data_IF_321191341584
#
_entry.id   IF_321191341584
#
_cell.length_a   1.000
_cell.length_b   1.000
_cell.length_c   1.000
_cell.angle_alpha   90.00
_cell.angle_beta   90.00
_cell.angle_gamma   90.00
#
_symmetry.space_group_name_H-M   'P 1'
#
loop_
_entity.id
_entity.type
_entity.pdbx_description
1 polymer ?
#
# COMPACT_ATOMS: atom_id res chain seq x y z
N UNK A 1 -21.91 -9.65 -4.68
CA UNK A 1 -21.28 -10.75 -4.12
C UNK A 1 -22.30 -12.05 -4.05
N UNK A 2 -22.22 -12.88 -5.23
CA UNK A 2 -23.24 -12.90 -5.70
C UNK A 2 -23.55 -14.59 -5.48
N UNK A 3 -22.21 -15.44 -4.80
CA UNK A 3 -22.54 -16.75 -4.52
C UNK A 3 -22.21 -17.56 -3.04
N UNK A 4 -22.22 -17.24 -2.09
CA UNK A 4 -21.11 -17.00 -1.07
C UNK A 4 -20.90 -18.72 -0.65
N UNK A 5 -21.81 -19.70 -0.76
CA UNK A 5 -21.82 -20.99 -0.62
C UNK A 5 -20.60 -21.78 -1.22
N UNK A 6 -20.95 -21.45 -2.63
CA UNK A 6 -19.84 -21.52 -3.51
C UNK A 6 -18.82 -21.39 -3.25
N UNK A 7 -18.49 -20.02 -2.93
CA UNK A 7 -16.81 -19.41 -2.33
C UNK A 7 -16.36 -19.69 -1.49
N UNK A 8 -17.07 -20.32 -0.03
CA UNK A 8 -16.80 -21.19 0.64
C UNK A 8 -16.31 -22.47 -0.15
N UNK A 9 -17.34 -22.99 -0.16
CA UNK A 9 -16.37 -24.55 -0.74
C UNK A 9 -15.48 -24.39 -1.51
N UNK A 10 -15.18 -23.56 -2.04
CA UNK A 10 -13.87 -23.03 -3.12
C UNK A 10 -12.88 -22.81 -2.13
N UNK A 11 -13.20 -22.29 -0.95
CA UNK A 11 -11.89 -21.99 -0.15
C UNK A 11 -11.32 -23.34 0.57
N UNK A 12 -12.57 -23.64 1.01
CA UNK A 12 -12.11 -24.78 1.61
C UNK A 12 -11.22 -25.55 0.93
N UNK A 13 -11.91 -25.89 -0.53
CA UNK A 13 -10.49 -27.07 -1.26
C UNK A 13 -9.64 -26.19 -1.38
N UNK A 14 -9.39 -25.05 -2.05
CA UNK A 14 -8.01 -24.14 -2.44
C UNK A 14 -7.13 -24.11 -0.69
N UNK A 15 -7.55 -24.30 0.24
CA UNK A 15 -6.69 -24.23 1.59
C UNK A 15 -6.49 -25.94 1.66
N UNK A 16 -7.14 -27.11 1.23
CA UNK A 16 -6.45 -28.38 0.76
C UNK A 16 -5.70 -28.70 0.02
N UNK A 17 -6.24 -28.28 -1.35
CA UNK A 17 -4.95 -28.93 -2.30
C UNK A 17 -3.90 -28.09 -2.38
N UNK A 18 -4.15 -26.69 -2.14
CA UNK A 18 -3.16 -25.53 -2.68
C UNK A 18 -2.72 -25.42 -3.73
N UNK A 19 -3.57 -25.34 -4.31
CA UNK A 19 -3.46 -24.87 -6.04
C UNK A 19 -2.16 -23.55 -5.97
N UNK A 20 -1.42 -23.45 -7.13
CA UNK A 20 -1.42 -22.15 -7.31
C UNK A 20 -1.64 -21.30 -8.28
N UNK A 21 -3.12 -21.79 -9.00
CA UNK A 21 -3.79 -20.90 -10.07
C UNK A 21 -5.15 -20.94 -8.83
N UNK A 22 -5.33 -19.60 -8.74
CA UNK A 22 -6.62 -19.21 -8.13
C UNK A 22 -7.76 -19.15 -9.02
N UNK A 23 -8.74 -19.76 -8.68
CA UNK A 23 -9.86 -19.72 -9.10
C UNK A 23 -11.04 -18.57 -9.78
N UNK A 24 -11.07 -18.92 -10.69
CA UNK A 24 -12.25 -16.69 -11.07
C UNK A 24 -13.07 -16.57 -9.58
N UNK A 25 -13.82 -17.28 -9.16
CA UNK A 25 -14.61 -17.13 -8.01
C UNK A 25 -14.21 -16.54 -6.98
N UNK A 26 -12.72 -17.15 -6.68
CA UNK A 26 -12.26 -16.39 -5.61
C UNK A 26 -11.29 -15.07 -6.04
N UNK A 27 -11.07 -14.99 -7.30
CA UNK A 27 -10.56 -13.76 -7.28
C UNK A 27 -11.62 -12.66 -7.19
N UNK A 28 -12.87 -12.85 -8.15
CA UNK A 28 -14.19 -12.62 -7.38
C UNK A 28 -14.33 -11.89 -6.34
N UNK A 29 -14.71 -12.77 -5.69
CA UNK A 29 -14.20 -12.39 -4.15
C UNK A 29 -13.30 -11.69 -3.69
N UNK A 30 -11.96 -11.39 -4.32
CA UNK A 30 -10.74 -10.80 -3.74
C UNK A 30 -11.03 -9.32 -4.44
N UNK A 31 -11.84 -9.24 -5.33
CA UNK A 31 -12.23 -7.84 -6.07
C UNK A 31 -13.66 -7.50 -5.47
N UNK A 32 -14.45 -8.43 -4.73
CA UNK A 32 -15.18 -8.07 -3.95
C UNK A 32 -14.57 -7.36 -2.43
N UNK A 33 -13.85 -8.12 -1.88
CA UNK A 33 -13.01 -7.44 -0.64
C UNK A 33 -12.60 -6.29 -0.73
N UNK A 34 -12.09 -6.11 -2.19
CA UNK A 34 -11.21 -4.26 -2.09
C UNK A 34 -12.25 -3.63 -2.34
N UNK A 35 -13.35 -3.85 -3.05
CA UNK A 35 -14.48 -2.79 -3.25
C UNK A 35 -15.38 -2.36 -1.70
N UNK A 36 -15.51 -3.25 -1.19
CA UNK A 36 -16.23 -3.16 0.21
C UNK A 36 -15.87 -2.77 1.90
N UNK A 37 -14.22 -3.57 1.32
CA UNK A 37 -13.78 -4.21 2.88
C UNK A 37 -14.04 -4.71 3.87
N UNK A 38 -15.20 -5.65 3.51
CA UNK A 38 -15.88 -6.72 4.15
C UNK A 38 -14.84 -7.75 4.03
N UNK A 39 -14.17 -8.61 4.52
CA UNK A 39 -14.14 -10.28 3.74
C UNK A 39 -14.82 -11.09 4.17
N UNK A 40 -16.35 -11.05 4.86
CA UNK A 40 -17.57 -12.21 5.24
C UNK A 40 -16.96 -13.32 5.50
N UNK A 41 -16.15 -13.92 5.53
CA UNK A 41 -15.39 -14.89 6.01
C UNK A 41 -14.40 -14.85 7.27
N UNK A 42 -14.09 -15.64 7.81
CA UNK A 42 -12.80 -15.55 8.84
C UNK A 42 -11.71 -15.93 8.32
N UNK A 43 -10.74 -14.90 9.28
CA UNK A 43 -9.27 -14.91 8.29
C UNK A 43 -8.37 -16.74 8.44
N UNK A 44 -8.35 -17.46 9.08
CA UNK A 44 -7.97 -19.12 8.62
C UNK A 44 -8.63 -19.45 7.68
N UNK A 45 -10.12 -19.16 7.18
CA UNK A 45 -10.39 -19.64 5.79
C UNK A 45 -9.87 -19.16 4.60
N UNK A 46 -9.66 -17.67 4.35
CA UNK A 46 -9.11 -17.01 3.62
C UNK A 46 -7.43 -16.90 3.29
N UNK A 47 -6.54 -16.92 4.27
CA UNK A 47 -5.37 -16.60 4.32
C UNK A 47 -4.62 -17.53 3.81
N UNK A 48 -4.85 -18.70 3.12
CA UNK A 48 -4.19 -19.52 2.36
C UNK A 48 -4.66 -19.03 0.64
N UNK A 49 -5.73 -18.54 0.55
CA UNK A 49 -6.18 -17.39 -0.29
C UNK A 49 -5.33 -16.68 -0.88
N UNK A 50 -5.05 -15.19 0.36
CA UNK A 50 -4.17 -14.22 0.12
C UNK A 50 -3.05 -14.49 0.12
N UNK A 51 -2.42 -15.32 1.21
CA UNK A 51 -1.27 -15.78 1.02
C UNK A 51 -0.52 -16.24 -0.59
N UNK A 52 -1.36 -17.10 -1.45
CA UNK A 52 -1.14 -17.56 -2.89
C UNK A 52 -1.15 -16.66 -3.69
N UNK A 53 -2.33 -15.64 -3.72
CA UNK A 53 -2.54 -14.33 -4.41
C UNK A 53 -1.14 -13.42 -3.83
N UNK A 54 -0.66 -13.13 -2.98
CA UNK A 54 0.04 -12.35 -2.33
C UNK A 54 1.41 -12.84 -3.25
N UNK A 55 2.00 -14.20 -3.04
CA UNK A 55 3.21 -14.74 -3.95
C UNK A 55 3.31 -14.44 -5.64
N UNK A 56 1.94 -14.79 -6.14
CA UNK A 56 1.37 -14.85 -7.61
C UNK A 56 1.60 -13.56 -7.72
N UNK A 57 0.88 -12.25 -6.98
CA UNK A 57 0.92 -10.79 -7.91
C UNK A 57 2.36 -10.34 -7.61
N UNK A 58 3.33 -10.55 -6.27
CA UNK A 58 4.65 -10.08 -6.27
C UNK A 58 5.55 -10.73 -6.72
N UNK A 59 5.55 -12.05 -7.42
CA UNK A 59 6.32 -12.14 -8.72
C UNK A 59 6.54 -12.25 -10.16
N UNK A 60 5.09 -12.02 -10.30
CA UNK A 60 4.72 -11.67 -11.67
C UNK A 60 5.07 -10.22 -11.92
N UNK A 61 4.86 -9.52 -10.69
CA UNK A 61 5.38 -7.81 -10.90
C UNK A 61 6.26 -7.32 -10.75
N UNK A 62 7.02 -8.42 -10.07
CA UNK A 62 8.30 -8.26 -9.97
C UNK A 62 9.34 -8.86 -11.83
N UNK A 63 8.71 -10.36 -11.90
CA UNK A 63 9.20 -10.20 -13.42
C UNK A 63 8.53 -9.76 -14.13
N UNK A 64 7.89 -8.88 -14.38
CA UNK A 64 6.73 -7.87 -15.33
C UNK A 64 7.65 -6.60 -15.56
N UNK A 65 9.00 -6.76 -14.69
CA UNK A 65 9.14 -5.00 -14.30
C UNK A 65 10.60 -4.87 -15.22
N UNK A 66 10.80 -4.60 -16.14
CA UNK A 66 12.40 -4.24 -16.63
C UNK A 66 13.32 -3.99 -15.28
N UNK A 67 14.74 -4.69 -15.03
CA UNK A 67 15.51 -4.06 -14.09
C UNK A 67 16.02 -2.75 -14.25
N UNK A 68 15.30 -1.82 -13.94
CA UNK A 68 15.56 -0.78 -13.58
C UNK A 68 16.40 -0.59 -12.01
N UNK A 69 17.35 0.03 -12.37
CA UNK A 69 18.27 0.38 -11.11
C UNK A 69 17.27 1.50 -10.57
N UNK A 70 17.34 0.91 -8.74
CA UNK A 70 16.52 1.86 -7.85
C UNK A 70 17.48 2.65 -7.37
N UNK A 71 17.21 4.20 -7.01
CA UNK A 71 18.17 5.06 -6.82
C UNK A 71 18.21 4.53 -5.65
N UNK A 72 19.73 4.44 -4.86
CA UNK A 72 19.64 5.48 -3.17
C UNK A 72 19.09 6.62 -3.33
N UNK A 73 18.21 6.35 -1.63
CA UNK A 73 17.22 7.24 -0.89
C UNK A 73 18.16 7.33 0.41
N UNK A 74 18.64 8.64 0.67
CA UNK A 74 19.57 8.57 2.12
C UNK A 74 18.55 7.98 3.37
N UNK A 75 17.22 8.33 3.63
CA UNK A 75 16.52 7.89 4.29
C UNK A 75 15.83 6.43 4.11
N UNK A 76 15.61 5.54 3.30
CA UNK A 76 15.09 4.87 2.88
C UNK A 76 16.13 3.45 2.60
N UNK A 77 15.80 2.30 3.27
CA UNK A 77 16.59 1.24 3.44
C UNK A 77 16.92 0.88 1.94
N UNK A 78 18.08 0.00 1.63
CA UNK A 78 18.09 -0.43 0.43
C UNK A 78 17.15 -1.60 0.15
N UNK A 79 16.35 -1.44 -1.41
CA UNK A 79 15.50 -2.44 -1.83
C UNK A 79 16.17 -4.15 -2.11
N UNK A 80 15.75 -5.05 -0.95
CA UNK A 80 16.16 -6.08 -1.59
C UNK A 80 15.01 -6.99 -1.78
N UNK A 81 14.40 -7.08 -2.67
CA UNK A 81 13.49 -8.26 -3.00
C UNK A 81 13.05 -9.02 -2.51
N UNK A 82 13.63 -10.13 -2.06
CA UNK A 82 13.51 -11.68 -1.42
C UNK A 82 13.43 -11.54 0.35
N UNK A 83 14.28 -10.52 0.53
CA UNK A 83 14.14 -9.95 2.06
C UNK A 83 12.38 -9.08 2.60
N UNK A 84 12.36 -8.31 1.83
CA UNK A 84 10.95 -7.96 1.89
C UNK A 84 9.89 -9.06 1.79
N UNK A 85 9.43 -9.34 0.41
CA UNK A 85 8.64 -10.95 -0.38
C UNK A 85 8.56 -11.99 1.20
N UNK A 86 9.67 -12.42 1.52
CA UNK A 86 9.94 -13.28 3.30
C UNK A 86 8.91 -12.59 4.32
N UNK A 87 9.95 -11.34 4.64
CA UNK A 87 9.11 -10.39 5.63
C UNK A 87 7.77 -10.42 5.67
N UNK A 88 7.11 -9.78 4.49
CA UNK A 88 5.59 -9.55 4.17
C UNK A 88 4.78 -10.67 4.20
N UNK A 89 4.94 -12.06 3.76
CA UNK A 89 4.74 -13.62 3.78
C UNK A 89 4.55 -13.98 5.55
N UNK A 90 5.95 -13.69 6.22
CA UNK A 90 5.41 -14.16 7.26
C UNK A 90 5.05 -13.15 8.29
N UNK A 91 4.93 -11.90 7.88
CA UNK A 91 3.96 -10.89 9.07
C UNK A 91 2.25 -11.25 8.77
N UNK A 92 2.61 -11.85 6.91
CA UNK A 92 0.60 -11.93 7.12
C UNK A 92 0.58 -13.50 8.11
N UNK A 93 0.94 -14.28 8.20
CA UNK A 93 0.60 -15.44 8.58
C UNK A 93 0.39 -15.28 10.27
N UNK A 94 0.59 -14.05 10.91
CA UNK A 94 0.90 -13.45 12.19
C UNK A 94 -0.82 -13.61 12.58
N UNK A 95 -1.11 -13.04 11.64
CA UNK A 95 -2.80 -12.51 12.00
C UNK A 95 -3.76 -13.99 12.28
N UNK A 96 -3.82 -13.52 13.68
CA UNK A 96 -5.36 -14.27 13.95
C UNK A 96 -6.85 -14.10 13.12
N UNK A 97 -6.89 -12.71 12.81
CA UNK A 97 -7.94 -12.23 12.06
C UNK A 97 -7.37 -11.57 11.24
N UNK A 98 -8.47 -10.86 10.35
CA UNK A 98 -8.39 -10.03 9.21
C UNK A 98 -7.64 -8.69 9.35
N UNK A 99 -6.34 -8.11 8.50
CA UNK A 99 -6.42 -6.70 9.27
C UNK A 99 -6.83 -5.79 9.10
N UNK A 100 -7.27 -4.43 9.70
CA UNK A 100 -7.81 -3.54 9.21
C UNK A 100 -7.88 -2.94 8.08
N UNK A 101 -6.64 -2.84 7.78
CA UNK A 101 -5.98 -2.55 5.98
C UNK A 101 -6.20 -3.70 4.80
N UNK A 102 -7.22 -4.68 5.66
CA UNK A 102 -7.30 -5.85 4.18
C UNK A 102 -8.19 -5.32 2.91
N UNK A 103 -8.99 -4.34 2.64
CA UNK A 103 -9.53 -3.29 1.57
C UNK A 103 -8.35 -2.97 0.74
N UNK A 104 -7.22 -2.23 1.53
CA UNK A 104 -6.71 -1.69 0.53
C UNK A 104 -5.25 -2.60 0.33
N UNK A 105 -5.05 -3.63 0.58
CA UNK A 105 -4.15 -4.99 0.77
C UNK A 105 -4.96 -5.62 -0.70
N UNK A 106 -6.63 -6.09 -0.73
CA UNK A 106 -7.37 -6.52 -2.14
C UNK A 106 -6.70 -5.32 -3.35
N UNK A 107 -7.44 -4.45 -2.62
CA UNK A 107 -7.08 -3.48 -4.21
C UNK A 107 -5.37 -3.64 -4.74
N UNK A 108 -3.87 -3.24 -3.71
CA UNK A 108 -2.89 -3.70 -4.51
C UNK A 108 -3.08 -5.20 -5.23
N UNK A 109 -3.59 -6.43 -4.31
CA UNK A 109 -3.48 -7.32 -4.93
C UNK A 109 -3.95 -7.73 -6.22
N UNK A 110 -5.60 -7.14 -6.75
CA UNK A 110 -6.42 -7.00 -7.68
C UNK A 110 -5.93 -6.35 -9.01
N UNK A 111 -5.35 -4.73 -8.14
CA UNK A 111 -4.77 -3.65 -9.74
C UNK A 111 -3.77 -3.73 -8.96
N UNK A 112 -2.63 -4.40 -8.92
CA UNK A 112 -1.38 -4.15 -8.70
C UNK A 112 -0.54 -2.88 -9.73
N UNK A 113 -1.03 -2.57 -11.10
CA UNK A 113 0.11 -1.81 -11.84
C UNK A 113 -1.09 0.06 -12.01
N UNK A 114 -2.12 -0.40 -11.16
CA UNK A 114 -2.87 1.50 -10.86
C UNK A 114 -2.24 2.09 -10.67
N UNK A 115 -1.45 2.46 -9.50
CA UNK A 115 -0.92 3.62 -8.87
C UNK A 115 0.82 3.16 -8.76
N UNK A 116 1.03 1.94 -9.19
CA UNK A 116 2.84 1.31 -9.18
C UNK A 116 3.51 0.81 -10.48
N UNK A 117 4.25 1.84 -10.85
CA UNK A 117 4.54 1.12 -12.28
C UNK A 117 6.32 0.41 -11.62
N UNK A 118 7.05 0.46 -10.18
CA UNK A 118 8.12 0.11 -9.76
C UNK A 118 8.02 -0.96 -8.67
N UNK A 119 8.79 -1.82 -8.70
CA UNK A 119 8.50 -3.12 -7.62
C UNK A 119 9.27 -2.51 -6.24
N UNK A 120 10.20 -1.63 -6.19
CA UNK A 120 10.04 -1.19 -4.77
C UNK A 120 9.30 -0.32 -4.38
N UNK A 121 8.36 0.60 -4.78
CA UNK A 121 7.23 1.18 -4.34
C UNK A 121 6.14 0.04 -4.20
N UNK A 122 5.95 -0.54 -4.77
CA UNK A 122 4.67 -1.71 -4.55
C UNK A 122 5.18 -2.16 -3.79
N UNK A 123 6.00 -3.25 -3.41
CA UNK A 123 6.83 -3.30 -2.51
C UNK A 123 6.46 -3.20 -1.09
N UNK A 124 6.84 -1.82 -0.64
CA UNK A 124 6.78 -0.67 0.29
C UNK A 124 5.20 -0.50 0.78
N UNK A 125 4.44 -0.45 -0.76
CA UNK A 125 3.04 0.07 -0.13
C UNK A 125 2.56 -1.54 0.51
N UNK A 126 2.82 -2.42 0.08
CA UNK A 126 2.02 -4.11 0.63
C UNK A 126 2.79 -3.78 2.69
N UNK A 127 4.36 -3.83 2.03
CA UNK A 127 4.99 -3.64 3.50
C UNK A 127 4.25 -2.79 4.63
N UNK A 128 3.98 -1.52 4.42
CA UNK A 128 3.03 -0.51 5.46
C UNK A 128 1.82 -1.08 5.58
N UNK A 129 0.82 -1.80 4.43
CA UNK A 129 -0.57 -2.12 5.08
C UNK A 129 -0.15 -3.42 5.72
N UNK A 130 0.35 -4.91 5.58
CA UNK A 130 0.70 -5.69 6.83
C UNK A 130 1.51 -5.43 7.71
N UNK A 131 2.30 -4.01 8.57
CA UNK A 131 2.86 -3.71 9.31
C UNK A 131 1.78 -3.14 10.67
N UNK A 132 0.02 -3.20 9.90
CA UNK A 132 -0.60 -2.87 11.60
C UNK A 132 -0.67 -4.15 12.42
N UNK A 133 -1.30 -3.48 13.57
CA UNK A 133 -1.83 -4.53 14.60
C UNK A 133 -3.01 -4.41 14.87
N UNK A 134 -3.52 -3.72 14.39
CA UNK A 134 -5.26 -3.71 14.54
C UNK A 134 -6.18 -4.51 13.41
N UNK A 135 -6.80 -5.78 13.75
CA UNK A 135 -7.91 -6.54 12.85
C UNK A 135 -9.13 -6.21 12.62
N UNK A 136 -9.96 -6.71 12.17
CA UNK A 136 -11.54 -6.45 12.11
C UNK A 136 -12.11 -8.19 11.66
N UNK A 137 -13.17 -7.79 12.73
CA UNK A 137 -14.01 -9.36 12.22
C UNK A 137 -14.97 -9.28 10.54
N UNK A 138 -15.26 -10.54 10.74
CA UNK A 138 -16.19 -10.68 9.34
C UNK A 138 -17.30 -9.95 9.53
N UNK A 139 -18.04 -9.43 8.75
CA UNK A 139 -19.55 -8.81 8.85
C UNK A 139 -20.18 -7.64 9.74
N UNK A 140 -18.83 -7.06 10.39
CA UNK A 140 -18.34 -5.42 10.66
C UNK A 140 -19.02 -4.27 9.83
N UNK A 141 -19.38 -4.69 8.62
CA UNK A 141 -19.14 -3.57 7.56
C UNK A 141 -20.12 -2.41 7.71
N UNK A 142 -20.10 -1.86 9.17
CA UNK A 142 -20.40 -0.23 9.05
C UNK A 142 -20.15 0.47 9.98
N UNK A 143 -18.56 0.57 10.43
CA UNK A 143 -18.29 1.54 11.08
C UNK A 143 -16.88 2.01 10.02
N UNK A 144 -17.41 2.88 9.63
CA UNK A 144 -16.65 4.01 8.60
C UNK A 144 -17.01 5.17 7.88
N UNK A 145 -18.55 5.76 8.61
CA UNK A 145 -19.09 7.06 8.16
C UNK A 145 -19.51 8.40 9.38
N UNK A 146 -18.28 8.87 9.17
CA UNK A 146 -18.64 10.53 9.66
C UNK A 146 -20.60 10.36 10.24
N UNK A 147 -20.41 10.14 11.19
CA UNK A 147 -21.01 10.98 12.17
C UNK A 147 -20.62 11.02 14.18
N UNK A 148 -20.26 11.50 15.04
CA UNK A 148 -19.89 12.20 16.55
C UNK A 148 -21.12 11.36 16.69
N UNK A 149 -21.71 10.07 17.32
CA UNK A 149 -22.66 9.89 17.62
C UNK A 149 -22.00 8.73 19.11
N UNK A 150 -22.04 9.68 20.12
CA UNK A 150 -21.90 8.71 21.86
C UNK A 150 -22.42 7.36 21.77
N UNK A 151 -21.78 6.61 22.07
CA UNK A 151 -22.30 5.00 23.07
C UNK A 151 -22.17 5.49 24.28
N UNK A 152 -23.88 6.04 24.53
CA UNK A 152 -24.42 5.88 25.99
C UNK A 152 -24.52 4.39 26.10
N UNK A 153 -23.65 4.17 27.47
CA UNK A 153 -24.11 3.10 28.00
C UNK A 153 -24.75 3.26 29.20
N UNK A 154 -26.33 3.48 29.26
CA UNK A 154 -27.30 3.72 30.07
C UNK A 154 -27.68 2.44 30.85
N UNK A 155 -27.01 2.20 32.02
CA UNK A 155 -27.49 1.48 33.34
C UNK A 155 -27.83 2.43 34.61
N UNK A 156 -28.97 2.20 34.90
CA UNK A 156 -29.68 2.92 36.05
C UNK A 156 -30.11 3.83 36.66
N UNK A 157 -31.29 3.73 36.96
CA UNK A 157 -32.73 4.17 37.75
C UNK A 157 -33.17 5.58 38.28
N UNK A 158 -34.19 5.38 38.18
CA UNK A 158 -35.17 6.77 38.09
C UNK A 158 -35.30 7.45 39.05
N UNK A 159 -35.28 8.83 39.59
CA UNK A 159 -35.52 9.49 40.30
C UNK A 159 -36.11 10.90 39.59
N UNK A 160 -37.48 11.50 39.71
CA UNK A 160 -37.21 12.51 39.82
C UNK A 160 -37.69 13.52 40.83
N UNK A 161 -37.46 15.06 40.47
CA UNK A 161 -37.64 16.46 41.37
C UNK A 161 -36.78 17.22 41.72
N UNK A 162 -36.61 18.63 41.50
CA UNK A 162 -36.88 19.53 42.19
C UNK A 162 -35.46 20.60 41.83
N UNK A 163 -36.45 21.98 41.65
CA UNK A 163 -35.69 23.54 41.85
C UNK A 163 -34.43 23.83 41.99
N UNK A 164 -33.75 24.87 41.41
CA UNK A 164 -33.14 25.95 41.14
C UNK A 164 -32.05 25.93 42.02
N UNK A 165 -31.15 26.49 41.78
CA UNK A 165 -30.01 27.59 42.27
C UNK A 165 -29.19 27.99 41.02
N UNK A 166 -28.96 28.92 40.91
CA UNK A 166 -28.36 29.82 40.42
C UNK A 166 -26.59 29.66 41.41
N UNK A 167 -25.41 29.61 40.56
CA UNK A 167 -24.22 30.74 41.37
C UNK A 167 -23.71 31.05 39.80
N UNK A 168 -23.63 32.06 39.20
CA UNK A 168 -23.11 32.67 38.35
C UNK A 168 -21.16 32.63 39.38
N UNK A 169 -20.40 32.08 38.82
CA UNK A 169 -18.86 32.94 39.22
C UNK A 169 -18.20 33.17 37.99
N UNK A 170 -18.59 34.50 37.17
CA UNK A 170 -17.98 35.11 35.87
C UNK A 170 -16.73 35.46 36.87
N UNK A 171 -15.80 35.01 36.17
CA UNK A 171 -14.19 35.81 36.77
C UNK A 171 -13.29 35.90 35.08
N UNK A 172 -12.84 36.59 34.52
CA UNK A 172 -12.55 36.84 33.38
C UNK A 172 -10.87 36.64 33.47
N UNK A 173 -10.24 36.81 32.77
CA UNK A 173 -8.80 36.70 32.23
C UNK A 173 -8.27 35.45 32.48
N UNK A 174 -7.77 34.37 31.26
CA UNK A 174 -6.60 34.62 30.50
C UNK A 174 -6.76 34.76 29.20
N UNK A 175 -6.30 35.62 28.81
CA UNK A 175 -5.69 35.78 27.66
C UNK A 175 -4.37 34.68 27.71
N UNK A 176 -4.42 33.88 27.01
CA UNK A 176 -3.20 33.75 26.09
C UNK A 176 -3.23 32.28 25.20
N UNK A 177 -3.88 32.53 23.86
CA UNK A 177 -3.54 31.66 22.91
C UNK A 177 -2.60 31.17 22.31
N UNK A 178 -1.69 29.73 22.35
CA UNK A 178 0.04 29.58 22.17
C UNK A 178 -0.62 29.81 20.53
N UNK A 179 0.43 31.18 20.47
CA UNK A 179 1.11 31.54 18.98
C UNK A 179 1.59 30.23 18.07
N UNK A 180 1.37 29.35 17.40
CA UNK A 180 2.06 28.75 16.87
C UNK A 180 2.58 29.17 15.72
N UNK A 181 3.55 29.85 15.21
CA UNK A 181 4.56 30.31 14.38
C UNK A 181 4.40 30.20 13.04
N UNK A 182 3.51 31.18 12.39
CA UNK A 182 3.12 30.83 10.68
C UNK A 182 4.35 30.58 10.07
N UNK A 183 3.95 29.90 8.97
CA UNK A 183 5.28 29.33 8.06
C UNK A 183 4.87 30.63 7.35
N UNK A 184 6.02 31.07 7.27
CA UNK A 184 6.16 32.36 5.78
C UNK A 184 6.65 31.65 4.43
N UNK A 185 5.54 31.47 3.33
CA UNK A 185 5.66 31.38 2.65
C UNK A 185 6.73 31.86 1.25
N UNK A 186 7.69 31.84 1.11
CA UNK A 186 8.44 32.39 0.10
C UNK A 186 7.72 33.05 -1.08
N UNK A 187 7.95 34.15 -1.53
CA UNK A 187 7.66 34.89 -2.11
C UNK A 187 7.89 34.44 -3.71
N UNK A 188 7.12 34.51 -4.48
CA UNK A 188 7.75 34.35 -6.34
C UNK A 188 8.31 35.39 -6.23
N UNK A 189 10.21 34.53 -7.13
CA UNK A 189 11.23 35.25 -7.63
C UNK A 189 10.73 35.57 -9.48
N UNK A 190 10.34 37.19 -9.08
CA UNK A 190 10.80 37.52 -10.71
C UNK A 190 12.11 37.00 -11.16
N UNK A 191 11.59 36.50 -12.65
CA UNK A 191 13.30 36.02 -13.05
C UNK A 191 13.19 37.32 -13.92
N UNK A 192 14.56 37.89 -13.66
CA UNK A 192 15.50 38.81 -14.36
C UNK A 192 15.47 38.32 -16.04
N UNK A 193 15.49 38.60 -17.00
CA UNK A 193 15.82 38.26 -18.22
C UNK A 193 17.16 38.45 -18.38
N UNK A 194 18.17 37.84 -18.48
CA UNK A 194 19.64 38.49 -18.73
C UNK A 194 19.97 37.44 -19.88
N UNK A 195 20.04 38.07 -21.32
CA UNK A 195 20.59 37.53 -22.27
C UNK A 195 22.14 37.67 -22.37
N UNK A 196 22.74 36.62 -22.11
CA UNK A 196 23.88 35.79 -22.49
C UNK A 196 24.63 35.29 -23.78
N UNK A 197 24.08 35.72 -24.80
CA UNK A 197 25.38 35.33 -25.86
C UNK A 197 26.26 33.68 -26.17
N UNK A 198 25.52 32.96 -27.07
CA UNK A 198 26.14 31.74 -27.45
C UNK A 198 27.31 31.88 -28.15
N UNK A 199 28.88 31.91 -27.61
CA UNK A 199 29.83 31.32 -28.60
C UNK A 199 29.78 30.58 -28.69
N UNK A 200 29.48 30.15 -30.42
CA UNK A 200 30.23 29.03 -31.02
C UNK A 200 31.98 28.58 -31.10
N UNK A 201 32.22 27.60 -30.77
CA UNK A 201 33.26 26.84 -31.08
C UNK A 201 33.52 25.50 -31.57
N UNK A 202 34.16 25.09 -32.67
CA UNK A 202 33.92 23.93 -33.27
C UNK A 202 34.02 22.52 -33.04
N UNK A 203 33.18 21.42 -33.33
CA UNK A 203 33.54 19.75 -33.10
C UNK A 203 34.75 19.22 -33.71
N UNK A 204 35.64 18.88 -33.12
CA UNK A 204 36.53 17.96 -33.83
C UNK A 204 36.11 16.50 -33.54
N UNK A 205 36.15 16.11 -34.23
CA UNK A 205 36.16 14.15 -34.58
C UNK A 205 36.89 14.34 -34.31
N UNK A 206 37.53 13.00 -33.83
CA UNK A 206 38.21 11.71 -33.36
C UNK A 206 37.89 10.67 -34.00
N UNK A 207 39.03 10.53 -35.79
CA UNK A 207 38.61 9.27 -36.08
C UNK A 207 38.91 7.65 -35.51
N UNK A 208 38.67 6.57 -35.59
CA UNK A 208 39.40 5.31 -35.43
C UNK A 208 39.98 4.98 -36.57
N UNK A 209 41.20 4.18 -35.99
CA UNK A 209 41.56 4.22 -37.15
C UNK A 209 41.73 2.09 -37.53
N UNK A 210 41.12 2.39 -38.57
CA UNK A 210 41.27 0.59 -39.18
C UNK A 210 42.69 0.25 -39.70
N UNK A 211 42.62 -1.06 -39.25
CA UNK A 211 44.06 -1.61 -40.44
C UNK A 211 43.54 -2.94 -40.57
N UNK A 212 43.33 -3.46 -41.84
CA UNK A 212 43.24 -4.41 -42.32
C UNK A 212 44.17 -5.39 -42.68
N UNK A 213 43.57 -6.77 -42.49
CA UNK A 213 44.48 -7.93 -43.41
C UNK A 213 45.50 -8.62 -42.90
N UNK A 214 45.66 -9.68 -42.60
CA UNK A 214 46.00 -10.84 -43.60
C UNK A 214 45.41 -12.20 -43.20
N UNK A 215 45.36 -13.12 -44.39
CA UNK A 215 44.87 -14.52 -44.21
C UNK A 215 45.88 -15.78 -44.44
N UNK A 216 46.47 -16.42 -43.28
CA UNK A 216 46.53 -18.09 -43.68
C UNK A 216 45.58 -18.92 -43.12
N UNK A 217 45.24 -20.16 -44.40
CA UNK A 217 44.17 -21.24 -43.95
C UNK A 217 45.77 -21.79 -43.87
N UNK A 218 45.72 -22.95 -42.85
CA UNK A 218 46.07 -24.03 -43.10
C UNK A 218 45.28 -25.47 -42.41
N UNK A 219 44.70 -26.13 -42.96
CA UNK A 219 44.21 -27.73 -43.02
C UNK A 219 44.15 -28.03 -41.51
N UNK A 220 42.73 -28.77 -41.29
CA UNK A 220 42.83 -30.09 -41.60
C UNK A 220 43.56 -31.03 -41.36
N UNK A 221 43.16 -31.97 -39.58
CA UNK A 221 42.77 -32.97 -39.72
C UNK A 221 42.70 -33.21 -38.43
#
# INVERSE_FOLDING_TARGET
>A
MDNPEEILHSLEEFAKMKPKDIPRELEEYLCYVARTGNPVYQWPTIKSLFREKLINVITDFYESCPSIEIPPCPNVDHFNYELMKNFILEKLETFSSAPFTVQRICELLTSPRKEYNRIDKFMRALEKNILVVSTTEPGNGRRSTENGESLLNGEAEHLPDNSNSSHDINVEEMDESPNWPRVVQPTPILYESNEAEAKSQPAVSQELPVQAQEREKVNLF
#
